data_IF_605501447918
#
_entry.id   IF_605501447918
#
_cell.length_a   1.000
_cell.length_b   1.000
_cell.length_c   1.000
_cell.angle_alpha   90.00
_cell.angle_beta   90.00
_cell.angle_gamma   90.00
#
_symmetry.space_group_name_H-M   'P 1'
#
loop_
_entity.id
_entity.type
_entity.pdbx_description
1 polymer ?
#
# COMPACT_ATOMS: atom_id res chain seq x y z
N UNK A 1 -24.08 -2.53 26.19
CA UNK A 1 -24.28 -3.97 26.39
C UNK A 1 -23.59 -4.95 25.47
N UNK A 2 -23.06 -5.97 26.09
CA UNK A 2 -23.04 -7.36 25.55
C UNK A 2 -21.92 -7.57 24.64
N UNK A 3 -20.75 -7.20 24.77
CA UNK A 3 -19.33 -7.89 24.32
C UNK A 3 -19.93 -9.38 24.54
N UNK A 4 -20.00 -9.89 23.43
CA UNK A 4 -19.88 -11.71 23.57
C UNK A 4 -18.67 -11.98 22.68
N UNK A 5 -17.69 -12.12 24.03
CA UNK A 5 -16.57 -12.91 23.27
C UNK A 5 -17.35 -14.31 23.19
N UNK A 6 -16.87 -14.74 22.39
CA UNK A 6 -17.48 -16.24 21.79
C UNK A 6 -15.63 -16.41 22.23
N UNK A 7 -15.74 -17.21 23.00
CA UNK A 7 -14.62 -18.50 23.46
C UNK A 7 -14.09 -19.53 22.15
N UNK A 8 -12.99 -18.53 21.48
CA UNK A 8 -12.55 -19.44 20.75
C UNK A 8 -12.41 -20.91 20.98
N UNK A 9 -12.80 -22.06 20.67
CA UNK A 9 -12.12 -23.37 20.62
C UNK A 9 -10.66 -23.07 20.06
N UNK A 10 -9.64 -23.54 21.01
CA UNK A 10 -7.90 -23.20 20.82
C UNK A 10 -7.79 -23.27 19.79
N UNK A 11 -7.33 -22.34 19.04
CA UNK A 11 -6.33 -22.29 16.90
C UNK A 11 -5.82 -23.43 17.45
N UNK A 12 -5.37 -24.19 17.56
CA UNK A 12 -4.52 -25.23 17.65
C UNK A 12 -6.04 -26.33 17.37
N UNK A 13 -6.93 -26.48 18.14
CA UNK A 13 -8.01 -27.63 17.48
C UNK A 13 -8.17 -27.72 16.32
N UNK A 14 -8.40 -26.47 15.53
CA UNK A 14 -9.20 -25.92 14.18
C UNK A 14 -8.05 -26.81 12.95
N UNK A 15 -6.59 -26.55 13.28
CA UNK A 15 -5.50 -26.99 12.44
C UNK A 15 -5.22 -28.28 12.66
N UNK A 16 -5.64 -29.09 13.92
CA UNK A 16 -5.61 -30.42 14.15
C UNK A 16 -6.45 -31.70 13.64
N UNK A 17 -8.10 -30.58 13.88
CA UNK A 17 -9.11 -31.00 13.25
C UNK A 17 -8.92 -31.35 11.88
N UNK A 18 -8.37 -30.77 10.78
CA UNK A 18 -7.54 -31.08 9.95
C UNK A 18 -7.69 -32.66 9.56
N UNK A 19 -7.86 -33.16 8.17
CA UNK A 19 -7.68 -34.41 7.60
C UNK A 19 -5.97 -34.60 7.40
N UNK A 20 -5.32 -35.63 7.37
CA UNK A 20 -4.45 -35.77 7.16
C UNK A 20 -3.72 -35.29 5.95
N UNK A 21 -4.31 -35.74 5.33
CA UNK A 21 -3.21 -35.47 3.77
C UNK A 21 -3.23 -33.56 3.37
N UNK A 22 -4.45 -32.73 4.34
CA UNK A 22 -4.28 -31.22 4.36
C UNK A 22 -2.91 -31.04 5.08
N UNK A 23 -2.73 -31.26 6.23
CA UNK A 23 -2.00 -31.28 6.82
C UNK A 23 -0.63 -31.67 6.59
N UNK A 24 0.03 -32.43 5.76
CA UNK A 24 0.99 -32.93 5.33
C UNK A 24 1.19 -32.31 3.96
N UNK A 25 0.26 -31.43 3.08
CA UNK A 25 0.13 -30.78 1.94
C UNK A 25 0.56 -28.99 2.27
N UNK A 26 0.85 -28.23 3.55
CA UNK A 26 0.81 -27.33 3.99
C UNK A 26 1.69 -27.35 5.25
N UNK A 27 2.56 -26.16 4.95
CA UNK A 27 3.47 -26.11 6.55
C UNK A 27 2.50 -25.70 7.51
N UNK A 28 3.22 -25.67 8.81
CA UNK A 28 1.75 -25.55 10.38
C UNK A 28 2.05 -23.95 9.87
N UNK A 29 2.84 -22.85 9.87
CA UNK A 29 2.93 -21.55 9.57
C UNK A 29 1.64 -21.35 8.53
N UNK A 30 1.74 -22.06 6.88
CA UNK A 30 0.48 -21.87 6.49
C UNK A 30 -0.45 -21.90 6.76
N UNK A 31 -0.76 -23.18 7.78
CA UNK A 31 -1.97 -23.31 8.32
C UNK A 31 -2.66 -22.37 9.32
N UNK A 32 -1.29 -21.77 10.02
CA UNK A 32 -1.57 -20.83 10.77
C UNK A 32 -2.24 -19.34 10.49
N UNK A 33 -1.76 -18.88 9.10
CA UNK A 33 -2.04 -18.04 8.37
C UNK A 33 -3.32 -18.43 7.78
N UNK A 34 -3.73 -19.36 7.37
CA UNK A 34 -4.79 -19.91 6.36
C UNK A 34 -6.41 -19.64 7.41
N UNK A 35 -6.20 -19.70 8.82
CA UNK A 35 -6.66 -20.13 9.80
C UNK A 35 -6.75 -18.08 10.53
N UNK A 36 -5.68 -17.54 10.19
CA UNK A 36 -5.99 -15.88 10.43
C UNK A 36 -6.62 -15.73 9.41
N UNK A 37 -6.83 -16.02 8.20
CA UNK A 37 -7.41 -15.44 6.99
C UNK A 37 -8.79 -15.89 6.86
N UNK A 38 -9.08 -17.14 7.43
CA UNK A 38 -10.79 -17.47 7.93
C UNK A 38 -11.29 -16.63 9.12
N UNK A 39 -10.83 -16.34 9.87
CA UNK A 39 -10.91 -15.81 11.11
C UNK A 39 -11.15 -14.33 10.34
N UNK A 40 -10.78 -13.99 10.17
CA UNK A 40 -10.55 -12.34 9.54
C UNK A 40 -12.09 -12.19 8.40
N UNK A 41 -12.52 -13.91 7.45
CA UNK A 41 -13.47 -13.62 6.89
C UNK A 41 -14.59 -13.86 7.53
N UNK A 42 -14.90 -15.05 8.65
CA UNK A 42 -15.85 -15.25 9.48
C UNK A 42 -16.10 -14.16 10.41
N UNK A 43 -16.79 -12.92 9.71
CA UNK A 43 -17.03 -11.40 10.16
C UNK A 43 -18.38 -11.69 11.49
N UNK A 44 -19.20 -13.02 11.29
CA UNK A 44 -19.95 -13.24 12.22
C UNK A 44 -19.52 -14.52 13.39
N UNK A 45 -18.41 -14.61 13.17
CA UNK A 45 -17.80 -15.65 14.55
C UNK A 45 -19.05 -16.77 14.32
N UNK A 46 -19.59 -17.20 13.18
CA UNK A 46 -20.34 -18.45 13.12
C UNK A 46 -19.35 -19.51 12.95
N UNK A 47 -18.20 -19.49 12.52
CA UNK A 47 -17.05 -20.34 12.52
C UNK A 47 -17.48 -21.18 10.94
N UNK A 48 -17.97 -20.01 10.05
CA UNK A 48 -17.83 -20.97 8.42
C UNK A 48 -17.99 -19.31 7.56
N UNK A 49 -17.49 -19.23 6.24
CA UNK A 49 -17.77 -18.12 5.81
C UNK A 49 -18.93 -18.05 4.79
N UNK A 50 -19.82 -17.57 4.95
CA UNK A 50 -21.55 -17.36 4.08
C UNK A 50 -20.81 -16.92 2.94
N UNK A 51 -21.56 -17.38 1.71
CA UNK A 51 -21.26 -16.95 0.38
C UNK A 51 -20.67 -15.00 0.12
N UNK A 52 -22.18 -14.70 1.07
CA UNK A 52 -22.37 -13.01 0.96
C UNK A 52 -20.95 -12.35 1.60
N UNK A 53 -20.26 -12.87 2.60
CA UNK A 53 -19.28 -12.87 3.30
C UNK A 53 -18.03 -12.92 2.06
N UNK A 54 -17.77 -14.09 1.26
CA UNK A 54 -16.73 -14.15 0.54
C UNK A 54 -16.95 -12.96 -0.50
N UNK A 55 -18.11 -13.12 -1.47
CA UNK A 55 -18.02 -11.92 -2.63
C UNK A 55 -17.81 -10.60 -1.69
N UNK A 56 -18.56 -10.12 -0.59
CA UNK A 56 -17.73 -8.55 -0.15
C UNK A 56 -16.64 -8.65 0.25
N UNK A 57 -16.01 -9.66 0.50
CA UNK A 57 -14.59 -9.85 0.99
C UNK A 57 -13.81 -9.43 -0.61
N UNK A 58 -13.76 -10.55 -1.84
CA UNK A 58 -13.71 -10.34 -2.81
C UNK A 58 -13.46 -8.86 -3.76
N UNK A 59 -14.58 -8.41 -3.12
CA UNK A 59 -14.84 -7.12 -3.90
C UNK A 59 -14.18 -5.87 -3.08
N UNK A 60 -13.98 -6.47 -1.36
CA UNK A 60 -13.27 -5.12 -0.84
C UNK A 60 -11.62 -5.34 -1.14
N UNK A 61 -11.38 -6.14 -1.91
CA UNK A 61 -9.81 -6.66 -2.80
C UNK A 61 -10.31 -6.32 -4.01
N UNK A 62 -11.00 -5.53 -4.62
CA UNK A 62 -10.95 -5.34 -5.98
C UNK A 62 -11.47 -6.56 -6.96
N UNK A 63 -11.99 -7.63 -6.61
CA UNK A 63 -12.02 -8.87 -7.52
C UNK A 63 -13.87 -8.69 -7.54
N UNK A 64 -14.47 -8.29 -8.90
CA UNK A 64 -15.75 -8.30 -8.78
C UNK A 64 -15.96 -10.08 -9.53
N UNK A 65 -16.70 -10.52 -8.06
CA UNK A 65 -17.29 -11.94 -8.25
C UNK A 65 -18.76 -12.17 -8.34
N UNK A 66 -19.71 -13.08 -8.86
CA UNK A 66 -21.18 -13.11 -8.83
C UNK A 66 -21.10 -13.80 -7.62
N UNK A 67 -22.67 -14.37 -7.46
CA UNK A 67 -23.29 -14.93 -6.27
C UNK A 67 -23.12 -16.54 -6.84
N UNK A 68 -22.93 -16.64 -8.28
CA UNK A 68 -22.94 -17.90 -8.74
C UNK A 68 -21.82 -18.69 -9.17
N UNK A 69 -20.81 -17.26 -9.38
CA UNK A 69 -19.45 -17.80 -9.20
C UNK A 69 -18.82 -18.51 -7.86
N UNK A 70 -19.16 -17.88 -6.49
CA UNK A 70 -18.88 -18.33 -5.07
C UNK A 70 -19.68 -19.24 -5.19
N UNK A 71 -20.81 -19.48 -5.45
CA UNK A 71 -21.81 -20.72 -4.79
C UNK A 71 -21.11 -21.74 -5.42
N UNK A 72 -20.40 -21.75 -6.80
CA UNK A 72 -20.26 -23.04 -7.31
C UNK A 72 -18.81 -23.12 -7.52
N UNK A 73 -18.47 -22.20 -6.68
CA UNK A 73 -16.75 -22.53 -5.55
C UNK A 73 -16.93 -23.32 -4.33
N UNK A 74 -17.78 -22.93 -3.67
CA UNK A 74 -18.00 -23.41 -2.22
C UNK A 74 -18.64 -25.06 -2.31
N UNK A 75 -19.20 -25.01 -3.47
CA UNK A 75 -19.99 -26.50 -3.91
C UNK A 75 -18.98 -27.22 -3.82
N UNK A 76 -17.87 -27.23 -4.56
CA UNK A 76 -16.91 -27.93 -5.15
C UNK A 76 -16.12 -28.60 -3.73
N UNK A 77 -16.24 -28.00 -3.26
CA UNK A 77 -15.55 -28.40 -1.45
C UNK A 77 -16.67 -28.86 -0.35
N UNK A 78 -17.48 -28.26 0.01
CA UNK A 78 -18.83 -28.32 0.68
C UNK A 78 -18.98 -29.73 1.27
N UNK A 79 -18.37 -30.58 1.59
CA UNK A 79 -18.52 -32.35 1.47
C UNK A 79 -19.99 -32.66 2.46
N UNK A 80 -20.31 -31.19 3.45
CA UNK A 80 -21.05 -31.44 4.56
C UNK A 80 -22.79 -30.92 3.98
N UNK A 81 -22.68 -30.10 2.70
CA UNK A 81 -23.98 -29.20 2.73
C UNK A 81 -24.32 -28.34 3.35
N UNK A 82 -23.46 -27.56 4.08
CA UNK A 82 -23.67 -26.46 4.65
C UNK A 82 -24.04 -25.49 3.80
N UNK A 83 -23.59 -25.30 2.69
CA UNK A 83 -24.11 -24.24 1.80
C UNK A 83 -22.99 -23.17 2.37
N UNK A 84 -22.22 -22.88 2.90
CA UNK A 84 -21.59 -22.19 3.62
C UNK A 84 -19.70 -22.87 3.56
N UNK A 85 -18.67 -21.94 4.12
CA UNK A 85 -17.33 -22.59 3.91
C UNK A 85 -16.72 -22.60 5.11
N UNK A 86 -16.66 -23.99 5.86
CA UNK A 86 -16.03 -24.24 6.84
C UNK A 86 -14.46 -24.10 6.80
N UNK A 87 -13.74 -23.72 7.52
CA UNK A 87 -12.27 -24.22 8.42
C UNK A 87 -11.28 -25.31 7.01
N UNK A 88 -12.01 -26.73 7.14
CA UNK A 88 -11.63 -27.65 6.28
C UNK A 88 -11.89 -27.70 4.97
N UNK A 89 -12.88 -27.04 4.57
CA UNK A 89 -13.31 -26.88 3.24
C UNK A 89 -12.73 -25.39 2.64
N UNK A 90 -12.21 -24.27 3.28
CA UNK A 90 -11.44 -23.25 2.85
C UNK A 90 -10.39 -23.73 2.52
N UNK A 91 -9.08 -25.41 3.56
CA UNK A 91 -8.05 -25.45 3.67
C UNK A 91 -7.78 -26.29 2.21
N UNK A 92 -9.26 -27.18 2.08
CA UNK A 92 -9.36 -28.01 0.74
C UNK A 92 -9.12 -27.36 -0.50
N UNK A 93 -10.10 -25.95 -0.68
CA UNK A 93 -10.54 -24.86 -2.03
C UNK A 93 -8.99 -24.49 -1.80
N UNK A 94 -8.04 -23.99 -1.21
CA UNK A 94 -6.43 -23.41 -1.57
C UNK A 94 -6.28 -24.83 -1.93
N UNK A 95 -5.93 -26.35 -1.68
CA UNK A 95 -5.33 -27.05 -2.03
C UNK A 95 -5.74 -27.57 -3.48
N UNK A 96 -6.61 -27.63 -3.79
CA UNK A 96 -7.01 -28.08 -5.48
C UNK A 96 -7.00 -26.99 -6.08
N UNK A 97 -6.62 -25.64 -6.10
CA UNK A 97 -5.91 -24.65 -6.69
C UNK A 97 -4.74 -24.26 -6.82
N UNK A 98 -3.67 -25.06 -5.88
CA UNK A 98 -2.13 -24.83 -6.22
C UNK A 98 -2.55 -26.55 -7.24
N UNK A 99 -2.63 -27.17 -6.94
CA UNK A 99 -2.61 -28.60 -8.30
C UNK A 99 -2.82 -28.56 -9.44
N UNK A 100 -4.05 -27.19 -9.78
CA UNK A 100 -4.34 -26.85 -11.30
C UNK A 100 -4.80 -25.50 -11.36
N UNK A 101 -4.38 -25.33 -12.99
CA UNK A 101 -4.67 -23.75 -13.68
C UNK A 101 -5.12 -22.35 -13.27
N UNK A 102 -4.91 -21.57 -13.03
CA UNK A 102 -5.09 -20.16 -12.63
C UNK A 102 -6.48 -19.53 -12.87
N UNK A 103 -7.02 -20.24 -12.15
CA UNK A 103 -8.43 -19.51 -12.05
C UNK A 103 -8.51 -18.20 -10.72
N UNK A 104 -9.77 -17.37 -10.70
CA UNK A 104 -9.94 -16.32 -9.82
C UNK A 104 -9.70 -16.51 -8.93
N UNK A 105 -9.93 -17.87 -8.03
CA UNK A 105 -9.31 -18.32 -6.91
C UNK A 105 -7.80 -18.58 -6.54
N UNK A 106 -7.47 -19.38 -6.84
CA UNK A 106 -5.59 -18.79 -7.01
C UNK A 106 -4.88 -17.29 -7.19
N UNK A 107 -5.58 -16.28 -7.75
CA UNK A 107 -5.11 -15.25 -7.64
C UNK A 107 -6.22 -14.54 -6.23
N UNK A 108 -7.35 -15.14 -5.69
CA UNK A 108 -7.83 -14.71 -4.82
C UNK A 108 -6.74 -14.92 -3.61
N UNK A 109 -6.44 -16.01 -3.21
CA UNK A 109 -5.64 -16.84 -2.49
C UNK A 109 -4.04 -16.02 -2.22
N UNK A 110 -3.89 -16.02 -3.35
CA UNK A 110 -2.56 -14.91 -3.45
C UNK A 110 -3.00 -13.26 -2.93
N UNK A 111 -3.85 -12.79 -3.21
CA UNK A 111 -4.40 -11.49 -3.26
C UNK A 111 -4.54 -11.73 -1.65
N UNK A 112 -6.04 -12.63 -0.91
CA UNK A 112 -6.04 -12.96 0.15
C UNK A 112 -4.99 -12.54 1.18
N UNK A 113 -4.24 -13.65 1.04
CA UNK A 113 -2.46 -13.39 1.57
C UNK A 113 -1.75 -11.61 1.58
N UNK A 114 -2.14 -11.07 0.40
CA UNK A 114 -1.27 -10.05 0.21
C UNK A 114 -2.04 -9.07 1.22
N UNK A 115 -3.21 -9.19 0.64
CA UNK A 115 -4.18 -8.16 0.98
C UNK A 115 -4.46 -8.39 3.19
N UNK A 116 -4.09 -9.63 3.56
CA UNK A 116 -4.01 -9.83 5.16
C UNK A 116 -2.81 -8.85 5.55
N UNK A 117 -1.26 -9.24 4.50
CA UNK A 117 -0.22 -8.63 5.30
C UNK A 117 -0.58 -7.18 5.09
N UNK A 118 -1.22 -6.35 4.15
CA UNK A 118 -1.17 -5.04 3.86
C UNK A 118 -1.83 -4.69 5.22
N UNK A 119 -3.11 -5.17 5.75
CA UNK A 119 -4.11 -4.96 6.88
C UNK A 119 -3.37 -5.32 8.05
N UNK A 120 -2.65 -5.78 8.34
CA UNK A 120 -1.81 -6.39 9.79
C UNK A 120 -0.20 -5.66 9.63
N UNK A 121 0.42 -4.72 8.57
CA UNK A 121 1.23 -3.52 8.18
C UNK A 121 0.22 -2.36 8.49
N UNK A 122 -1.19 -1.71 8.25
CA UNK A 122 -1.35 -0.97 8.64
C UNK A 122 -1.84 -0.93 9.68
N UNK A 123 -2.50 -2.48 10.35
CA UNK A 123 -2.88 -2.19 11.95
C UNK A 123 -1.62 -1.96 12.85
N UNK A 124 -0.60 -2.57 12.74
CA UNK A 124 0.73 -1.92 13.07
C UNK A 124 1.19 -0.93 12.81
N UNK A 125 0.95 -0.11 11.57
CA UNK A 125 1.44 1.56 11.73
C UNK A 125 0.40 2.53 12.64
N UNK A 126 -0.84 1.82 12.53
CA UNK A 126 -1.68 2.48 12.94
C UNK A 126 -1.76 2.41 14.96
N UNK A 127 -1.58 1.27 15.28
CA UNK A 127 -1.36 0.82 16.69
C UNK A 127 0.10 1.75 17.00
N UNK A 128 1.45 1.83 16.29
CA UNK A 128 2.78 1.80 16.69
C UNK A 128 3.03 2.75 15.35
N UNK A 129 2.43 4.57 15.32
CA UNK A 129 2.93 5.41 14.52
C UNK A 129 4.66 5.33 14.29
N UNK A 130 4.87 5.81 13.12
CA UNK A 130 6.12 6.16 13.15
C UNK A 130 6.15 8.12 13.71
N UNK A 131 7.43 8.86 14.06
CA UNK A 131 7.52 9.82 14.65
C UNK A 131 6.47 11.18 14.03
N UNK A 132 6.12 11.35 12.69
CA UNK A 132 5.40 12.55 12.20
C UNK A 132 4.39 12.08 11.22
N UNK A 133 4.06 10.43 11.14
CA UNK A 133 3.25 10.75 10.13
C UNK A 133 2.13 9.61 11.00
N UNK A 134 0.59 10.08 10.39
CA UNK A 134 -0.46 9.27 10.35
C UNK A 134 -0.74 8.17 9.40
N UNK A 135 -1.43 6.98 9.51
CA UNK A 135 -2.00 5.87 8.35
C UNK A 135 -3.01 5.72 8.34
N UNK A 136 -3.66 5.57 7.09
CA UNK A 136 -5.17 5.26 7.29
C UNK A 136 -5.48 4.64 5.85
N UNK A 137 -6.12 3.56 6.11
CA UNK A 137 -6.45 2.42 4.90
C UNK A 137 -7.56 3.61 4.23
N UNK A 138 -7.80 3.25 3.14
CA UNK A 138 -8.92 3.64 2.40
C UNK A 138 -10.24 2.83 2.25
N UNK A 139 -11.68 3.20 2.78
CA UNK A 139 -12.54 2.26 3.15
C UNK A 139 -12.74 1.39 1.36
N UNK A 140 -13.14 0.11 2.12
CA UNK A 140 -13.44 -0.71 0.94
C UNK A 140 -12.22 -1.02 -0.13
N UNK A 141 -11.14 -0.68 -0.15
CA UNK A 141 -10.21 -0.60 -0.83
C UNK A 141 -9.03 -1.21 -0.10
N UNK A 142 -8.29 -2.44 -0.21
CA UNK A 142 -7.22 -2.73 0.97
C UNK A 142 -5.27 -2.05 0.20
N UNK A 143 -6.31 -2.07 -0.85
CA UNK A 143 -4.59 -1.59 -2.11
C UNK A 143 -4.58 -0.62 -2.32
N UNK A 144 -5.18 0.78 -1.50
CA UNK A 144 -4.93 1.76 -1.60
C UNK A 144 -4.86 2.55 -0.37
N UNK A 145 -4.17 3.42 0.19
CA UNK A 145 -3.38 3.76 2.15
C UNK A 145 -3.67 5.01 1.49
N UNK A 146 -3.49 5.77 2.32
CA UNK A 146 -3.61 7.80 2.55
C UNK A 146 -2.62 7.52 4.24
N UNK A 147 -1.39 8.71 3.63
CA UNK A 147 -0.61 8.72 4.30
C UNK A 147 -0.71 10.17 4.60
N UNK A 148 -0.74 11.13 6.04
CA UNK A 148 -0.60 12.18 6.24
C UNK A 148 1.01 12.42 7.13
N UNK A 149 1.67 13.14 6.63
CA UNK A 149 3.52 13.49 6.90
C UNK A 149 3.02 14.85 7.55
N UNK A 150 3.23 14.99 9.05
CA UNK A 150 3.79 16.52 9.57
C UNK A 150 5.34 16.68 9.11
N UNK A 151 5.20 17.90 8.47
CA UNK A 151 6.50 18.65 8.53
C UNK A 151 7.55 18.58 9.67
N UNK A 152 8.75 17.88 9.41
CA UNK A 152 9.38 18.29 10.68
C UNK A 152 10.04 19.50 11.62
N UNK A 153 10.41 19.59 12.79
CA UNK A 153 10.20 21.16 12.79
C UNK A 153 11.49 21.48 13.19
N UNK A 154 11.85 22.81 12.68
CA UNK A 154 12.86 23.30 12.25
C UNK A 154 13.36 23.50 10.49
N UNK A 155 12.64 22.81 10.09
CA UNK A 155 12.60 22.85 8.40
C UNK A 155 11.62 23.84 7.71
N UNK A 156 11.47 24.09 6.63
CA UNK A 156 10.57 24.99 5.59
C UNK A 156 8.78 24.16 5.80
N UNK A 157 8.96 23.37 6.26
CA UNK A 157 7.95 21.72 5.87
C UNK A 157 7.16 22.19 7.36
N UNK A 158 8.02 22.65 8.61
CA UNK A 158 7.00 22.60 10.15
C UNK A 158 5.45 23.76 9.76
N UNK A 159 5.05 22.51 10.32
CA UNK A 159 3.17 22.38 10.63
C UNK A 159 2.77 22.16 9.43
N UNK A 160 2.98 22.12 8.18
CA UNK A 160 2.74 21.32 7.06
C UNK A 160 2.22 19.81 7.00
N UNK A 161 0.84 19.61 6.17
CA UNK A 161 0.35 18.34 6.42
C UNK A 161 0.55 17.78 4.95
N UNK A 162 1.12 16.75 4.94
CA UNK A 162 1.74 16.06 3.27
C UNK A 162 0.67 14.90 3.05
N UNK A 163 -0.09 15.04 2.20
CA UNK A 163 -0.97 13.75 1.91
C UNK A 163 -0.27 13.13 0.53
N UNK A 164 -0.13 11.59 1.15
CA UNK A 164 0.28 10.65 0.24
C UNK A 164 -0.67 9.87 -0.12
N UNK A 165 -0.97 9.26 -1.61
CA UNK A 165 -1.81 8.04 -2.14
C UNK A 165 -0.92 6.93 -1.94
N UNK A 166 -1.23 6.24 -1.64
CA UNK A 166 -0.59 5.02 -2.32
C UNK A 166 -1.06 4.16 -2.44
N UNK A 167 -0.49 3.02 -3.80
CA UNK A 167 -1.13 1.93 -4.24
C UNK A 167 -0.49 0.74 -4.37
N UNK A 168 -1.11 -0.23 -3.51
CA UNK A 168 0.07 -1.50 -3.55
C UNK A 168 0.08 -2.21 -5.19
N UNK A 169 0.88 -3.00 -5.74
CA UNK A 169 1.13 -3.45 -7.01
C UNK A 169 0.91 -4.74 -5.97
N UNK A 170 0.40 -6.00 -6.79
CA UNK A 170 0.60 -7.53 -6.77
C UNK A 170 1.73 -8.36 -6.18
N UNK A 171 2.81 -8.01 -6.96
CA UNK A 171 4.11 -8.26 -6.07
C UNK A 171 4.97 -7.54 -5.03
N UNK A 172 3.78 -6.55 -4.42
CA UNK A 172 4.55 -5.93 -2.90
C UNK A 172 4.59 -7.16 -1.98
N UNK A 173 5.39 -7.17 -1.42
CA UNK A 173 7.21 -6.30 -1.22
C UNK A 173 8.07 -6.55 -2.18
N UNK A 174 8.00 -7.55 -3.20
CA UNK A 174 9.21 -7.03 -4.15
C UNK A 174 9.21 -6.17 -5.00
N UNK A 175 8.21 -5.61 -5.50
CA UNK A 175 7.77 -4.38 -6.13
C UNK A 175 7.79 -3.28 -4.92
N UNK A 176 8.33 -2.19 -5.13
CA UNK A 176 7.80 -0.98 -4.20
C UNK A 176 6.09 -0.67 -4.37
N UNK A 177 5.38 0.33 -3.66
CA UNK A 177 4.67 0.93 -4.01
C UNK A 177 4.29 1.84 -4.67
N UNK A 178 3.52 2.29 -5.39
CA UNK A 178 3.25 3.42 -6.29
C UNK A 178 2.96 4.25 -5.00
N UNK A 179 3.52 5.57 -5.03
CA UNK A 179 3.56 6.37 -3.96
C UNK A 179 2.73 8.39 -4.61
N UNK A 180 2.27 8.69 -4.05
CA UNK A 180 1.73 9.96 -5.18
C UNK A 180 1.60 11.21 -4.13
N UNK A 181 2.56 12.22 -3.89
CA UNK A 181 2.04 13.37 -3.35
C UNK A 181 0.97 14.34 -3.68
N UNK A 182 -0.02 14.05 -2.79
CA UNK A 182 -1.32 15.09 -3.60
C UNK A 182 -1.16 15.67 -2.88
N UNK A 183 -0.27 16.67 -1.91
CA UNK A 183 0.03 18.04 -1.63
C UNK A 183 1.39 19.10 -2.32
N UNK A 184 0.90 19.70 -3.36
CA UNK A 184 1.91 20.45 -3.59
C UNK A 184 3.11 20.48 -2.59
N UNK A 185 4.08 20.75 -2.89
CA UNK A 185 5.58 20.71 -2.17
C UNK A 185 6.38 21.01 -3.13
N UNK A 186 7.86 21.92 -2.41
CA UNK A 186 8.64 22.89 -2.87
C UNK A 186 9.87 22.16 -2.10
N UNK A 187 10.20 20.97 -2.71
CA UNK A 187 11.19 19.89 -2.31
C UNK A 187 12.50 19.23 -3.34
N UNK A 188 13.43 19.22 -3.02
CA UNK A 188 14.79 18.87 -3.97
C UNK A 188 14.29 17.64 -4.75
N UNK A 189 14.03 16.55 -3.54
CA UNK A 189 14.04 15.30 -4.22
C UNK A 189 12.51 14.81 -4.36
N UNK A 190 11.78 16.06 -5.01
CA UNK A 190 9.86 15.61 -5.37
C UNK A 190 9.78 16.41 -6.84
N UNK A 191 9.31 15.25 -7.72
CA UNK A 191 8.55 16.24 -8.85
C UNK A 191 7.56 16.87 -8.31
N UNK A 192 7.56 17.99 -8.79
CA UNK A 192 6.61 19.50 -8.94
C UNK A 192 5.09 19.24 -9.66
N UNK A 193 5.06 18.06 -9.97
CA UNK A 193 3.69 18.06 -10.19
C UNK A 193 2.97 16.59 -9.33
N UNK A 194 3.28 16.61 -8.29
CA UNK A 194 2.49 15.88 -7.01
C UNK A 194 2.58 14.27 -7.32
N UNK A 195 3.94 13.71 -8.27
CA UNK A 195 3.92 12.52 -8.02
C UNK A 195 5.74 11.65 -7.44
N UNK A 196 5.22 10.66 -6.75
CA UNK A 196 6.61 10.53 -6.50
C UNK A 196 7.31 9.58 -7.43
N UNK A 197 7.85 10.05 -8.29
CA UNK A 197 8.91 9.77 -9.14
C UNK A 197 9.58 9.89 -8.68
N UNK A 198 10.80 10.20 -7.66
CA UNK A 198 11.98 10.21 -6.92
C UNK A 198 12.75 9.44 -7.93
N UNK A 199 13.78 10.74 -7.72
CA UNK A 199 14.72 10.37 -8.37
C UNK A 199 15.63 8.88 -8.14
N UNK A 200 14.90 7.83 -8.20
CA UNK A 200 16.07 6.50 -7.74
C UNK A 200 15.71 6.03 -6.45
N UNK A 201 14.57 7.03 -5.75
CA UNK A 201 14.31 6.81 -3.93
C UNK A 201 13.83 5.18 -4.15
N UNK A 202 12.69 4.84 -4.74
CA UNK A 202 12.13 3.80 -4.92
C UNK A 202 13.18 2.52 -5.93
N UNK A 203 13.72 3.12 -6.55
CA UNK A 203 14.80 2.32 -7.63
C UNK A 203 16.13 1.25 -6.70
N UNK A 204 15.78 2.26 -5.18
CA UNK A 204 16.91 1.07 -4.08
C UNK A 204 15.82 0.69 -3.24
N UNK A 205 14.17 0.26 -3.66
CA UNK A 205 13.53 -0.32 -2.69
C UNK A 205 13.94 -1.95 -2.44
N UNK A 206 14.18 -1.92 -1.27
CA UNK A 206 14.18 -3.36 -0.99
C UNK A 206 12.72 -3.76 -0.01
N UNK A 207 12.77 -5.24 -0.47
CA UNK A 207 11.32 -5.52 -0.12
C UNK A 207 11.72 -5.70 1.69
N UNK A 208 12.66 -5.46 2.48
CA UNK A 208 12.66 -5.84 3.73
C UNK A 208 12.53 -4.52 4.51
N UNK A 209 12.13 -2.94 3.98
CA UNK A 209 11.38 -1.90 4.20
C UNK A 209 10.19 -2.45 4.56
N UNK A 210 9.55 -2.79 3.46
CA UNK A 210 7.64 -2.60 3.96
C UNK A 210 7.21 -1.07 3.58
N UNK A 211 6.12 -0.68 4.35
CA UNK A 211 5.40 0.46 4.53
C UNK A 211 5.84 0.92 6.03
N UNK A 212 6.83 0.50 6.84
CA UNK A 212 6.96 1.48 7.88
C UNK A 212 8.62 1.86 7.66
N UNK A 213 9.40 1.08 6.93
CA UNK A 213 10.74 1.83 6.64
C UNK A 213 10.91 2.61 5.57
N UNK A 214 9.55 2.74 4.20
CA UNK A 214 9.25 3.36 3.23
C UNK A 214 8.85 4.86 4.43
N UNK A 215 8.05 4.92 4.71
CA UNK A 215 7.32 6.07 6.03
C UNK A 215 8.82 6.61 6.77
N UNK A 216 9.74 5.96 7.28
CA UNK A 216 10.83 6.46 8.42
C UNK A 216 11.67 6.77 7.10
N UNK A 217 11.92 6.31 6.03
CA UNK A 217 12.90 7.54 5.12
C UNK A 217 12.42 8.61 4.56
N UNK A 218 10.97 8.54 4.06
CA UNK A 218 9.88 9.45 3.53
C UNK A 218 10.38 10.70 4.71
N UNK A 219 9.43 10.53 5.94
CA UNK A 219 9.67 11.24 6.88
C UNK A 219 11.57 11.90 7.31
N UNK A 220 12.51 10.94 7.44
CA UNK A 220 13.12 11.83 7.02
C UNK A 220 14.33 12.86 5.92
N UNK A 221 13.76 12.61 4.97
CA UNK A 221 13.61 12.78 3.59
C UNK A 221 13.10 14.31 3.68
N UNK A 222 12.50 14.98 4.21
CA UNK A 222 11.73 16.16 4.33
C UNK A 222 12.78 16.66 5.56
N UNK A 223 13.53 16.10 6.31
CA UNK A 223 14.27 16.62 7.17
C UNK A 223 15.39 16.88 6.24
N UNK A 224 16.22 15.75 5.75
CA UNK A 224 17.84 15.95 4.81
C UNK A 224 17.15 15.36 3.78
N UNK A 225 17.77 16.40 2.63
CA UNK A 225 17.19 15.95 1.34
C UNK A 225 18.35 15.31 0.97
N UNK A 226 17.91 14.06 0.18
CA UNK A 226 18.81 12.75 -0.49
C UNK A 226 20.00 14.09 -1.77
N UNK A 227 21.36 13.93 -1.55
CA UNK A 227 21.88 14.74 -2.51
C UNK A 227 21.97 13.71 -3.86
N UNK A 228 22.39 12.64 -3.75
CA UNK A 228 22.75 11.28 -5.00
C UNK A 228 21.34 11.37 -5.43
N UNK A 229 20.50 11.25 -4.69
CA UNK A 229 19.13 11.61 -5.44
C UNK A 229 18.86 12.87 -6.48
N UNK A 230 19.48 13.98 -5.84
CA UNK A 230 19.49 15.02 -6.75
C UNK A 230 20.57 15.00 -7.76
N UNK A 231 21.65 14.68 -7.47
CA UNK A 231 22.71 14.65 -8.33
C UNK A 231 22.33 13.43 -9.79
N UNK A 232 21.69 12.77 -9.32
CA UNK A 232 21.20 11.21 -10.68
C UNK A 232 20.15 12.39 -11.16
N UNK A 233 19.09 13.13 -10.71
CA UNK A 233 18.35 13.62 -11.56
C UNK A 233 18.89 14.40 -12.94
N UNK A 234 19.26 15.86 -11.75
CA UNK A 234 20.17 16.73 -12.74
C UNK A 234 21.12 16.22 -14.03
N UNK A 235 21.84 14.64 -13.88
CA UNK A 235 22.35 13.90 -15.15
C UNK A 235 21.35 13.50 -15.93
N UNK A 236 20.48 12.87 -15.52
CA UNK A 236 19.05 12.21 -16.12
C UNK A 236 18.70 13.39 -17.10
N UNK A 237 17.91 14.14 -16.30
CA UNK A 237 17.57 15.60 -17.24
C UNK A 237 18.37 16.49 -17.90
N UNK A 238 19.91 16.11 -18.24
CA UNK A 238 20.74 16.97 -18.73
C UNK A 238 20.73 16.15 -20.01
N UNK A 239 21.00 14.66 -19.75
CA UNK A 239 21.11 13.68 -20.54
C UNK A 239 19.73 13.68 -21.60
N UNK A 240 18.37 13.69 -21.36
CA UNK A 240 17.10 13.95 -21.82
C UNK A 240 17.29 14.58 -22.95
N UNK A 241 17.41 16.41 -22.02
CA UNK A 241 17.57 17.21 -23.42
C UNK A 241 18.23 17.59 -24.21
N UNK A 242 19.57 16.80 -24.22
CA UNK A 242 20.61 16.79 -25.10
C UNK A 242 20.02 15.83 -26.62
N UNK A 243 19.08 14.72 -25.83
CA UNK A 243 18.41 13.62 -27.14
C UNK A 243 17.51 14.37 -27.73
N UNK A 244 16.34 15.44 -27.07
CA UNK A 244 15.03 16.01 -27.19
C UNK A 244 15.78 17.22 -28.11
N UNK A 245 17.02 17.44 -28.05
CA UNK A 245 17.44 18.77 -29.38
C UNK A 245 17.48 18.64 -30.78
N UNK A 246 17.23 17.31 -30.81
CA UNK A 246 17.50 16.41 -32.49
C UNK A 246 15.57 16.61 -32.84
N UNK A 247 14.64 16.45 -32.33
CA UNK A 247 12.96 16.20 -32.38
C UNK A 247 12.22 17.37 -31.88
N UNK A 248 12.14 18.22 -32.92
CA UNK A 248 11.07 19.25 -33.03
C UNK A 248 9.82 18.73 -33.39
N UNK A 249 8.79 18.17 -32.32
CA UNK A 249 7.73 18.19 -32.10
C UNK A 249 7.02 17.82 -31.30
N UNK A 250 7.23 17.88 -30.15
CA UNK A 250 6.78 17.12 -29.11
C UNK A 250 5.13 17.01 -28.66
N UNK A 251 4.49 16.35 -28.48
CA UNK A 251 3.25 16.25 -28.03
C UNK A 251 3.01 17.03 -26.26
N UNK A 252 1.38 17.56 -26.56
CA UNK A 252 1.39 17.98 -25.01
C UNK A 252 1.78 17.86 -23.94
N UNK A 253 1.91 16.39 -23.65
CA UNK A 253 2.43 15.36 -22.56
C UNK A 253 3.79 15.24 -22.27
N UNK A 254 4.82 15.40 -23.64
CA UNK A 254 5.97 15.56 -23.51
C UNK A 254 6.38 17.17 -22.86
N UNK A 255 5.88 17.99 -23.30
CA UNK A 255 5.78 19.25 -22.83
C UNK A 255 5.20 20.16 -21.78
N UNK A 256 4.67 18.69 -20.91
CA UNK A 256 4.15 19.36 -19.53
C UNK A 256 4.98 18.49 -18.73
N UNK A 257 5.64 17.10 -18.94
CA UNK A 257 6.24 16.07 -18.54
C UNK A 257 7.91 17.38 -18.25
N UNK A 258 8.08 18.17 -19.40
CA UNK A 258 9.57 19.02 -19.69
C UNK A 258 9.77 19.86 -18.72
N UNK A 259 8.32 20.83 -18.36
CA UNK A 259 8.32 21.55 -17.20
C UNK A 259 8.22 21.46 -16.12
N UNK A 260 8.14 20.21 -15.94
CA UNK A 260 7.72 19.66 -14.13
C UNK A 260 9.30 19.52 -14.16
N UNK A 261 10.49 18.81 -14.80
CA UNK A 261 11.46 19.00 -14.86
C UNK A 261 12.43 19.75 -14.67
N UNK A 262 12.05 20.83 -15.25
CA UNK A 262 12.57 22.07 -15.56
C UNK A 262 12.21 23.01 -14.07
N UNK A 263 11.72 22.96 -13.52
CA UNK A 263 10.77 23.29 -12.15
C UNK A 263 11.38 22.91 -11.14
N UNK A 264 11.78 21.44 -11.18
CA UNK A 264 12.60 20.76 -10.34
C UNK A 264 14.08 20.63 -10.20
N UNK A 265 15.05 21.13 -11.32
CA UNK A 265 16.19 21.54 -11.77
C UNK A 265 16.14 22.92 -11.09
N UNK A 266 15.25 24.01 -11.10
CA UNK A 266 15.76 25.32 -10.37
C UNK A 266 15.52 24.74 -8.75
N UNK A 267 14.59 24.18 -8.33
CA UNK A 267 14.62 24.15 -7.34
C UNK A 267 15.39 23.35 -6.38
N UNK A 268 16.39 22.03 -6.99
CA UNK A 268 17.92 21.52 -6.52
C UNK A 268 18.98 22.80 -6.95
N UNK A 269 19.02 23.80 -7.85
CA UNK A 269 19.90 24.36 -8.18
C UNK A 269 19.94 25.97 -6.80
N UNK A 270 18.07 26.20 -6.62
CA UNK A 270 17.84 27.13 -5.18
C UNK A 270 18.80 26.41 -4.17
N UNK A 271 18.03 25.07 -3.86
CA UNK A 271 18.31 24.24 -2.62
C UNK A 271 19.83 24.48 -2.33
N UNK A 272 21.10 23.79 -3.72
CA UNK A 272 22.32 23.74 -3.42
C UNK A 272 23.16 25.12 -3.26
N UNK A 273 22.51 26.42 -4.07
CA UNK A 273 23.09 27.70 -4.29
C UNK A 273 22.45 28.42 -2.78
N UNK A 274 21.01 28.79 -2.90
CA UNK A 274 20.96 30.20 -1.89
C UNK A 274 19.68 29.44 -1.03
N UNK A 275 20.00 28.54 0.57
CA UNK A 275 19.18 28.49 1.18
C UNK A 275 18.38 29.16 1.66
N UNK A 276 18.37 30.38 1.47
CA UNK A 276 17.44 31.56 2.19
C UNK A 276 16.23 31.35 1.59
N UNK A 277 16.56 31.82 -0.01
CA UNK A 277 15.84 31.71 -0.85
C UNK A 277 15.09 30.34 -0.93
N UNK A 278 15.55 29.30 -0.95
CA UNK A 278 14.80 27.73 -1.09
C UNK A 278 13.78 27.96 0.41
N UNK A 279 14.24 28.19 1.44
CA UNK A 279 13.38 27.98 2.88
C UNK A 279 12.46 29.23 2.44
N UNK A 280 12.75 29.94 1.93
CA UNK A 280 11.50 31.04 1.80
C UNK A 280 10.24 30.60 1.26
N UNK A 281 10.83 30.21 -0.13
CA UNK A 281 9.89 29.17 -1.00
C UNK A 281 9.50 28.06 -0.43
N UNK A 282 9.80 27.44 0.19
CA UNK A 282 9.18 26.20 0.90
C UNK A 282 8.35 26.27 1.82
N UNK A 283 8.55 27.34 2.45
CA UNK A 283 8.05 27.82 3.76
C UNK A 283 6.39 28.22 3.04
N UNK A 284 6.71 29.43 2.08
CA UNK A 284 5.53 30.23 1.62
C UNK A 284 4.73 29.00 1.10
N UNK A 285 5.08 28.31 0.31
CA UNK A 285 4.26 27.05 -0.34
C UNK A 285 3.63 26.05 0.60
N UNK A 286 4.01 25.28 1.80
CA UNK A 286 3.75 24.80 2.85
C UNK A 286 2.76 25.64 3.10
N UNK A 287 3.09 27.00 3.53
CA UNK A 287 1.60 27.10 4.23
C UNK A 287 0.41 27.99 3.22
N UNK A 288 0.50 27.06 2.06
CA UNK A 288 -0.52 27.39 1.20
C UNK A 288 -1.13 26.26 0.95
N UNK A 289 -0.65 25.24 0.67
CA UNK A 289 -0.77 24.01 0.21
C UNK A 289 -1.06 22.69 0.91
N UNK A 290 -0.37 22.95 2.39
CA UNK A 290 -0.34 21.83 3.39
C UNK A 290 -0.89 22.21 4.46
N UNK A 291 -2.27 22.98 4.46
CA UNK A 291 -2.98 22.92 5.89
C UNK A 291 -3.65 21.68 6.47
N UNK A 292 -3.63 21.41 7.55
CA UNK A 292 -4.72 20.31 7.91
C UNK A 292 -6.11 21.20 7.44
N UNK A 293 -7.04 20.11 7.18
CA UNK A 293 -8.12 19.96 7.33
C UNK A 293 -8.72 20.33 8.36
N UNK A 294 -9.90 21.23 8.38
CA UNK A 294 -10.78 21.92 9.60
C UNK A 294 -10.95 21.07 10.57
N UNK A 295 -11.42 19.70 10.24
CA UNK A 295 -11.68 18.52 11.04
C UNK A 295 -10.75 17.99 12.08
N UNK A 296 -9.29 18.47 11.84
CA UNK A 296 -8.45 18.24 12.58
C UNK A 296 -7.46 19.42 13.69
N UNK A 297 -8.89 20.43 13.79
CA UNK A 297 -8.07 21.72 14.57
C UNK A 297 -9.32 22.15 15.85
N UNK A 298 -9.69 20.36 15.81
CA UNK A 298 -10.34 20.62 16.87
C UNK A 298 -9.89 19.01 18.10
#
# INVERSE_FOLDING_TARGET
MLRVKVRIAHRDTWIDQLPQSLRHEFSREELEQMLEQFSDFDESGGGSIAASELIQLMKSMGIDATLEEVEALIEKVDDNRSGELEFPEFVRLISNFRQGNADKLGTFVQYSKLALQLRNELRDLTAHPTNYTIVSGIKDNAWEWELHIRGPRGTPYEDGLFRFHVHFGNDYPFEAPTLICRTRVYHPNFLMNGTMALHGFLSNWLPEWRMRGLIERLEHLFETPDPEAMDTFERETSERKALETSEINGSPTKRTARQCRDFTMQCISTFKHDRSQFDTIASQLTRQCAQPPESELE
#
